data_IF_932101468659
#
_entry.id   IF_932101468659
#
_cell.length_a   1.000
_cell.length_b   1.000
_cell.length_c   1.000
_cell.angle_alpha   90.00
_cell.angle_beta   90.00
_cell.angle_gamma   90.00
#
_symmetry.space_group_name_H-M   'P 1'
#
loop_
_entity.id
_entity.type
_entity.pdbx_description
1 polymer ?
#
# COMPACT_ATOMS: atom_id res chain seq x y z
N UNK A 1 -30.40 -47.36 17.97
CA UNK A 1 -30.14 -46.03 18.06
C UNK A 1 -30.36 -45.99 16.22
N UNK A 2 -30.99 -45.78 15.44
CA UNK A 2 -31.36 -45.56 14.13
C UNK A 2 -30.61 -43.98 13.66
N UNK A 3 -30.03 -43.95 12.80
CA UNK A 3 -29.28 -42.78 12.58
C UNK A 3 -30.90 -41.72 12.17
N UNK A 4 -31.11 -40.19 12.18
CA UNK A 4 -32.14 -40.06 11.16
C UNK A 4 -31.76 -39.56 9.84
N UNK A 5 -32.72 -39.60 9.21
CA UNK A 5 -32.78 -39.60 7.65
C UNK A 5 -31.87 -38.20 7.32
N UNK A 6 -31.96 -37.20 7.81
CA UNK A 6 -31.28 -36.11 8.10
C UNK A 6 -29.64 -36.22 8.03
N UNK A 7 -29.18 -37.04 9.08
CA UNK A 7 -27.27 -37.45 9.91
C UNK A 7 -27.45 -38.20 8.41
N UNK A 8 -28.04 -38.91 7.61
CA UNK A 8 -27.34 -39.61 6.31
C UNK A 8 -27.51 -39.45 5.40
N UNK A 9 -28.35 -38.24 5.03
CA UNK A 9 -28.22 -37.19 3.95
C UNK A 9 -26.94 -36.48 4.10
N UNK A 10 -26.73 -35.42 5.10
CA UNK A 10 -25.54 -34.68 5.98
C UNK A 10 -24.43 -35.22 5.96
N UNK A 11 -24.36 -36.31 6.36
CA UNK A 11 -22.73 -37.95 5.63
C UNK A 11 -22.52 -37.78 4.52
N UNK A 12 -23.20 -38.39 3.71
CA UNK A 12 -23.40 -38.88 2.47
C UNK A 12 -23.10 -36.98 1.18
N UNK A 13 -23.62 -36.00 2.00
CA UNK A 13 -23.33 -35.04 1.71
C UNK A 13 -21.79 -34.18 2.11
N UNK A 14 -21.35 -34.63 2.81
CA UNK A 14 -19.74 -34.36 3.53
C UNK A 14 -18.98 -35.41 3.26
N UNK A 15 -19.19 -36.75 2.87
CA UNK A 15 -18.26 -37.50 2.37
C UNK A 15 -18.16 -37.50 0.81
N UNK A 16 -19.06 -37.22 0.29
CA UNK A 16 -18.83 -37.78 -1.36
C UNK A 16 -17.47 -36.14 -2.16
N UNK A 17 -16.71 -36.86 -2.56
CA UNK A 17 -16.09 -35.90 -3.34
C UNK A 17 -16.25 -34.69 -4.43
N UNK A 18 -15.95 -33.91 -4.98
CA UNK A 18 -16.65 -32.73 -5.10
C UNK A 18 -16.70 -32.77 -6.58
N UNK A 19 -16.11 -33.07 -7.53
CA UNK A 19 -15.83 -33.87 -8.89
C UNK A 19 -16.59 -34.83 -8.63
N UNK A 20 -17.07 -35.08 -9.47
CA UNK A 20 -18.79 -36.26 -10.17
C UNK A 20 -17.70 -37.34 -10.73
N UNK A 21 -17.87 -38.74 -10.21
CA UNK A 21 -16.91 -39.62 -10.99
C UNK A 21 -17.98 -40.39 -11.79
N UNK A 22 -17.34 -41.31 -12.84
CA UNK A 22 -17.99 -41.95 -13.61
C UNK A 22 -18.96 -42.36 -13.55
N UNK A 23 -18.80 -43.48 -12.11
CA UNK A 23 -19.79 -44.21 -11.67
C UNK A 23 -20.92 -43.21 -11.06
N UNK A 24 -21.08 -42.08 -10.85
CA UNK A 24 -21.71 -41.60 -10.12
C UNK A 24 -22.44 -40.98 -11.18
N UNK A 25 -21.81 -40.93 -12.47
CA UNK A 25 -22.70 -40.36 -13.98
C UNK A 25 -23.38 -41.33 -14.04
N UNK A 26 -22.78 -42.65 -14.28
CA UNK A 26 -23.90 -43.48 -14.52
C UNK A 26 -24.64 -44.14 -13.60
N UNK A 27 -24.95 -43.78 -12.38
CA UNK A 27 -26.08 -43.90 -11.49
C UNK A 27 -27.21 -42.78 -11.38
N UNK A 28 -27.12 -41.95 -11.96
CA UNK A 28 -27.49 -40.29 -12.49
C UNK A 28 -28.47 -41.05 -13.92
N UNK A 29 -27.59 -41.49 -14.89
CA UNK A 29 -28.15 -42.25 -15.96
C UNK A 29 -29.40 -43.55 -16.00
N UNK A 30 -28.66 -44.40 -14.97
CA UNK A 30 -29.86 -45.61 -14.44
C UNK A 30 -31.06 -44.97 -13.84
N UNK A 31 -31.07 -43.80 -13.01
CA UNK A 31 -31.85 -43.62 -12.60
C UNK A 31 -32.49 -42.55 -12.79
N UNK A 32 -32.56 -42.14 -13.99
CA UNK A 32 -33.08 -41.08 -14.93
C UNK A 32 -33.75 -41.85 -16.31
N UNK A 33 -33.16 -42.77 -16.83
CA UNK A 33 -33.87 -44.49 -17.61
C UNK A 33 -35.49 -45.05 -16.60
N UNK A 34 -35.06 -45.14 -15.51
CA UNK A 34 -36.15 -45.60 -14.36
C UNK A 34 -37.63 -44.96 -14.17
N UNK A 35 -36.70 -43.14 -14.02
CA UNK A 35 -37.93 -42.13 -14.12
C UNK A 35 -38.60 -42.09 -15.26
N UNK A 36 -38.12 -42.53 -16.58
CA UNK A 36 -38.84 -41.91 -17.77
C UNK A 36 -39.12 -43.72 -17.86
N UNK A 37 -39.41 -44.76 -17.84
CA UNK A 37 -39.63 -45.78 -17.65
C UNK A 37 -40.96 -45.81 -17.23
N UNK A 38 -41.49 -44.56 -16.23
CA UNK A 38 -42.57 -44.89 -15.58
C UNK A 38 -43.27 -43.26 -15.82
N UNK A 39 -42.81 -43.18 -17.30
CA UNK A 39 -43.62 -41.74 -17.77
C UNK A 39 -43.48 -40.19 -17.62
N UNK A 40 -42.55 -39.91 -16.26
CA UNK A 40 -42.73 -39.33 -15.35
C UNK A 40 -41.82 -37.88 -15.68
N UNK A 41 -42.98 -36.58 -16.05
CA UNK A 41 -42.62 -35.58 -16.72
C UNK A 41 -41.34 -34.60 -16.32
N UNK A 42 -41.61 -35.05 -14.88
CA UNK A 42 -40.24 -34.33 -14.05
C UNK A 42 -39.12 -34.96 -14.01
N UNK A 43 -39.10 -36.14 -14.53
CA UNK A 43 -38.10 -36.96 -14.54
C UNK A 43 -36.76 -36.53 -14.09
N UNK A 44 -35.79 -35.38 -14.80
CA UNK A 44 -34.82 -34.83 -14.57
C UNK A 44 -34.52 -34.16 -12.89
N UNK A 45 -35.54 -33.95 -12.49
CA UNK A 45 -35.87 -32.78 -10.76
C UNK A 45 -35.62 -34.06 -10.43
N UNK A 46 -36.47 -35.26 -10.46
CA UNK A 46 -36.85 -35.96 -9.04
C UNK A 46 -35.27 -36.83 -9.38
N UNK A 47 -34.67 -36.75 -10.09
CA UNK A 47 -33.16 -37.47 -9.84
C UNK A 47 -32.24 -36.94 -8.89
N UNK A 48 -32.43 -35.49 -9.43
CA UNK A 48 -31.59 -34.33 -9.14
C UNK A 48 -31.72 -34.13 -7.36
N UNK A 49 -33.45 -34.30 -7.32
CA UNK A 49 -33.53 -34.63 -5.58
C UNK A 49 -33.39 -35.54 -5.01
N UNK A 50 -33.31 -36.82 -5.61
CA UNK A 50 -33.19 -38.23 -5.13
C UNK A 50 -31.63 -38.71 -4.59
N UNK A 51 -30.90 -38.00 -5.43
CA UNK A 51 -29.63 -38.16 -5.40
C UNK A 51 -28.97 -36.93 -4.53
N UNK A 52 -29.28 -36.00 -4.46
CA UNK A 52 -28.32 -34.70 -4.36
C UNK A 52 -28.01 -33.97 -4.58
N UNK A 53 -28.43 -33.55 -6.35
CA UNK A 53 -27.18 -33.30 -7.32
C UNK A 53 -28.00 -31.67 -8.14
N UNK A 54 -26.92 -31.48 -8.62
CA UNK A 54 -27.29 -30.28 -9.33
C UNK A 54 -28.36 -30.76 -10.57
N UNK A 55 -29.87 -29.71 -10.90
CA UNK A 55 -30.58 -30.42 -12.13
C UNK A 55 -29.94 -30.14 -13.13
N UNK A 56 -28.75 -28.94 -13.44
CA UNK A 56 -28.40 -28.67 -14.98
C UNK A 56 -26.91 -30.16 -15.19
N UNK A 57 -26.67 -30.42 -13.93
CA UNK A 57 -25.45 -31.58 -14.31
C UNK A 57 -26.07 -32.78 -14.42
N UNK A 58 -27.54 -33.32 -14.11
CA UNK A 58 -27.99 -33.98 -14.41
C UNK A 58 -29.14 -34.37 -15.90
N UNK A 59 -29.44 -32.94 -16.11
CA UNK A 59 -30.04 -32.87 -17.95
C UNK A 59 -28.31 -32.94 -18.84
N UNK A 60 -27.26 -32.28 -18.09
CA UNK A 60 -26.14 -32.55 -18.82
C UNK A 60 -25.69 -34.32 -19.22
N UNK A 61 -25.86 -34.92 -18.08
CA UNK A 61 -25.22 -36.68 -18.12
C UNK A 61 -26.59 -37.11 -18.93
N UNK A 62 -27.85 -36.59 -18.76
CA UNK A 62 -28.83 -37.30 -19.78
C UNK A 62 -28.46 -37.00 -21.57
N UNK A 63 -28.18 -35.59 -21.72
CA UNK A 63 -27.92 -34.83 -23.09
C UNK A 63 -26.65 -35.73 -23.87
N UNK A 64 -25.54 -35.69 -22.61
CA UNK A 64 -24.31 -36.20 -23.28
C UNK A 64 -24.48 -37.78 -23.43
N UNK A 65 -25.49 -38.33 -22.59
CA UNK A 65 -25.46 -40.11 -23.46
C UNK A 65 -26.57 -39.92 -25.03
N UNK A 66 -27.65 -39.44 -24.90
CA UNK A 66 -28.59 -39.35 -25.95
C UNK A 66 -27.50 -39.23 -26.85
N UNK A 67 -26.51 -37.84 -27.22
CA UNK A 67 -26.05 -37.69 -28.20
C UNK A 67 -24.68 -38.08 -28.80
N UNK A 68 -23.65 -39.33 -27.42
CA UNK A 68 -22.73 -39.91 -27.36
C UNK A 68 -23.32 -41.18 -27.19
N UNK A 69 -24.33 -41.83 -26.45
CA UNK A 69 -24.32 -43.26 -25.98
C UNK A 69 -23.09 -43.86 -25.12
N UNK A 70 -22.23 -42.60 -24.56
CA UNK A 70 -21.42 -42.89 -23.68
C UNK A 70 -21.62 -41.73 -22.61
N UNK A 71 -20.73 -42.08 -21.36
CA UNK A 71 -20.72 -41.07 -20.32
C UNK A 71 -19.40 -41.34 -19.56
N UNK A 72 -18.94 -40.00 -19.89
CA UNK A 72 -17.25 -39.67 -19.11
C UNK A 72 -17.18 -39.36 -17.88
N UNK A 73 -16.02 -38.94 -16.86
CA UNK A 73 -15.80 -38.84 -15.86
C UNK A 73 -16.06 -37.01 -16.18
N UNK A 74 -16.46 -36.73 -15.16
CA UNK A 74 -16.15 -35.00 -14.96
C UNK A 74 -14.84 -34.67 -14.77
N UNK A 75 -14.73 -33.60 -15.77
CA UNK A 75 -13.27 -32.84 -15.57
C UNK A 75 -13.08 -32.15 -14.60
N UNK A 76 -11.94 -32.56 -13.39
CA UNK A 76 -11.54 -31.75 -12.68
C UNK A 76 -11.49 -30.00 -13.41
N UNK A 77 -11.92 -29.38 -12.26
CA UNK A 77 -12.36 -27.90 -12.54
C UNK A 77 -10.85 -27.28 -12.46
N UNK A 78 -10.43 -26.48 -13.26
CA UNK A 78 -8.96 -26.34 -14.14
C UNK A 78 -8.23 -25.43 -13.14
N UNK A 79 -6.81 -25.93 -12.43
CA UNK A 79 -6.25 -26.15 -11.57
C UNK A 79 -4.86 -25.20 -11.78
N UNK A 80 -4.66 -25.31 -13.30
CA UNK A 80 -3.39 -24.35 -13.55
C UNK A 80 -2.89 -22.92 -12.83
N UNK A 81 -1.92 -22.33 -12.26
CA UNK A 81 -1.64 -21.24 -12.07
C UNK A 81 -1.49 -20.50 -13.07
N UNK A 82 -2.24 -19.74 -13.66
CA UNK A 82 -1.98 -18.56 -14.68
C UNK A 82 -1.30 -17.37 -14.28
N UNK A 83 0.31 -17.13 -15.33
CA UNK A 83 0.52 -16.34 -15.60
C UNK A 83 0.67 -14.74 -14.76
N UNK A 84 1.62 -14.57 -13.86
CA UNK A 84 0.98 -13.36 -13.05
C UNK A 84 1.52 -12.14 -13.91
N UNK A 85 0.79 -11.02 -14.53
CA UNK A 85 1.37 -9.70 -15.00
C UNK A 85 2.67 -9.63 -14.96
N UNK A 86 3.34 -9.03 -13.64
CA UNK A 86 4.37 -8.84 -13.40
C UNK A 86 4.99 -9.86 -13.27
N UNK A 87 5.92 -10.26 -14.01
CA UNK A 87 6.98 -11.31 -13.94
C UNK A 87 7.70 -11.31 -12.82
N UNK A 88 7.85 -12.39 -11.86
CA UNK A 88 8.63 -12.34 -10.47
C UNK A 88 10.09 -13.54 -10.73
N UNK A 89 10.89 -12.55 -11.98
CA UNK A 89 11.94 -12.91 -12.04
C UNK A 89 13.09 -12.10 -11.36
N UNK A 90 14.18 -12.38 -10.83
CA UNK A 90 15.68 -12.17 -10.11
C UNK A 90 15.89 -10.67 -10.99
N UNK A 91 15.65 -10.28 -12.10
CA UNK A 91 15.67 -9.36 -12.42
C UNK A 91 15.15 -8.13 -12.24
N UNK A 92 14.08 -8.42 -12.36
CA UNK A 92 12.29 -7.28 -12.15
C UNK A 92 12.38 -7.24 -10.74
N UNK A 93 12.80 -8.17 -9.51
CA UNK A 93 13.25 -8.05 -8.32
C UNK A 93 13.71 -6.71 -8.06
N UNK A 94 15.41 -7.10 -9.21
CA UNK A 94 16.62 -6.08 -8.89
C UNK A 94 16.20 -4.93 -9.13
N UNK A 95 15.41 -4.58 -10.18
CA UNK A 95 14.98 -3.33 -10.86
C UNK A 95 14.20 -2.42 -10.26
N UNK A 96 12.85 -3.48 -9.01
CA UNK A 96 12.07 -2.94 -8.18
C UNK A 96 13.14 -2.45 -7.11
N UNK A 97 13.94 -2.84 -6.93
CA UNK A 97 14.80 -2.93 -5.29
C UNK A 97 15.43 -1.32 -5.51
N UNK A 98 16.28 -1.39 -6.47
CA UNK A 98 16.99 -0.72 -7.04
C UNK A 98 16.58 1.03 -6.72
N UNK A 99 15.08 1.08 -8.25
CA UNK A 99 14.43 2.16 -7.88
C UNK A 99 13.57 2.54 -6.43
N UNK A 100 13.13 1.74 -6.06
CA UNK A 100 12.82 1.85 -4.17
C UNK A 100 14.10 2.33 -3.45
N UNK A 101 14.82 2.05 -3.72
CA UNK A 101 16.79 2.35 -2.79
C UNK A 101 16.70 3.78 -3.45
N UNK A 102 16.78 4.04 -4.38
CA UNK A 102 17.41 5.27 -4.83
C UNK A 102 16.30 6.32 -4.20
N UNK A 103 15.33 6.18 -4.30
CA UNK A 103 13.91 7.12 -4.69
C UNK A 103 13.96 7.60 -3.07
N UNK A 104 14.17 6.70 -2.06
CA UNK A 104 14.19 6.45 -0.42
C UNK A 104 15.51 7.20 -0.38
N UNK A 105 17.07 7.17 -0.69
CA UNK A 105 17.99 7.87 -0.46
C UNK A 105 18.01 9.23 -1.25
N UNK A 106 16.91 9.91 -1.86
CA UNK A 106 16.44 11.27 -2.29
C UNK A 106 15.75 11.64 -1.43
N UNK A 107 14.67 10.56 -0.54
CA UNK A 107 13.43 10.73 0.18
C UNK A 107 12.02 11.43 -0.90
N UNK A 108 12.18 10.70 -1.67
CA UNK A 108 10.79 10.92 -2.83
C UNK A 108 9.96 9.75 -2.43
N UNK A 109 8.69 10.28 -2.10
CA UNK A 109 7.89 10.04 -1.99
C UNK A 109 7.52 9.16 -2.94
N UNK A 110 7.24 7.26 -2.73
CA UNK A 110 7.31 5.85 -3.96
C UNK A 110 6.02 5.22 -3.16
N UNK A 111 5.15 5.17 -3.96
CA UNK A 111 4.47 3.80 -3.42
C UNK A 111 3.81 2.81 -4.37
N UNK A 112 2.96 2.09 -4.58
CA UNK A 112 3.02 1.15 -5.92
C UNK A 112 2.45 1.81 -7.08
N UNK A 113 2.44 3.15 -7.07
CA UNK A 113 2.11 3.66 -7.97
C UNK A 113 3.48 4.22 -9.08
N UNK A 114 3.93 4.85 -8.25
CA UNK A 114 5.52 4.81 -8.55
C UNK A 114 6.22 3.87 -9.32
N UNK A 115 6.37 2.56 -8.37
CA UNK A 115 7.18 0.97 -8.80
C UNK A 115 5.85 0.73 -10.54
N UNK A 116 4.74 1.02 -10.67
CA UNK A 116 4.09 0.44 -11.68
C UNK A 116 4.25 1.10 -12.75
N UNK A 117 4.70 2.78 -13.17
CA UNK A 117 5.57 3.37 -14.07
C UNK A 117 6.55 3.14 -14.57
N UNK A 118 7.65 3.07 -13.58
CA UNK A 118 8.86 2.33 -13.42
C UNK A 118 8.40 1.35 -14.38
N UNK A 119 8.24 0.57 -13.84
CA UNK A 119 7.93 -0.75 -14.28
C UNK A 119 7.62 -0.94 -15.60
N UNK A 120 6.74 0.32 -16.16
CA UNK A 120 6.29 0.10 -17.85
C UNK A 120 7.26 1.24 -18.58
N UNK A 121 7.94 2.21 -18.33
CA UNK A 121 9.17 2.79 -18.25
C UNK A 121 10.61 1.61 -18.75
N UNK A 122 10.79 0.58 -18.32
CA UNK A 122 11.46 -0.18 -18.03
C UNK A 122 11.20 -1.41 -19.02
N UNK A 123 10.08 -1.57 -19.73
CA UNK A 123 9.34 -2.25 -20.97
C UNK A 123 8.92 -3.76 -20.09
N UNK A 124 8.86 -3.61 -18.76
CA UNK A 124 8.60 -5.12 -18.16
C UNK A 124 7.14 -5.32 -17.93
N UNK A 125 6.60 -4.03 -17.96
CA UNK A 125 4.71 -4.19 -17.59
C UNK A 125 4.12 -2.92 -18.88
N UNK A 126 3.55 -4.05 -19.70
CA UNK A 126 2.71 -3.04 -20.83
C UNK A 126 1.34 -3.11 -20.40
N UNK A 127 1.20 -1.28 -20.10
CA UNK A 127 0.08 -0.62 -19.62
C UNK A 127 -0.29 0.03 -20.49
N UNK A 128 -1.26 0.51 -21.43
CA UNK A 128 -2.15 1.25 -21.95
C UNK A 128 -2.34 2.04 -20.22
N UNK A 129 -2.01 3.71 -20.22
CA UNK A 129 -2.29 4.22 -18.68
C UNK A 129 -3.61 5.06 -18.69
N UNK A 130 -4.50 5.29 -20.33
CA UNK A 130 -5.72 5.92 -20.03
C UNK A 130 -6.80 4.88 -20.36
N UNK A 131 -6.55 3.57 -20.70
CA UNK A 131 -7.08 2.23 -20.20
C UNK A 131 -7.52 2.20 -18.58
N UNK A 132 -8.22 3.44 -18.00
CA UNK A 132 -8.43 2.86 -16.21
C UNK A 132 -9.27 1.70 -15.97
N UNK A 133 -9.15 0.40 -16.80
CA UNK A 133 -9.72 -1.02 -16.20
C UNK A 133 -8.14 -1.96 -16.24
N UNK A 134 -7.16 -1.66 -17.25
CA UNK A 134 -6.00 -2.16 -17.41
C UNK A 134 -5.48 -1.58 -16.68
N UNK A 135 -4.94 -0.14 -16.21
CA UNK A 135 -4.62 0.75 -15.04
C UNK A 135 -4.26 0.07 -13.62
N UNK A 136 -6.05 -0.03 -13.55
CA UNK A 136 -6.63 -0.58 -11.79
C UNK A 136 -6.07 -1.93 -12.11
N UNK A 137 -6.08 -3.12 -13.53
CA UNK A 137 -5.64 -4.53 -12.75
C UNK A 137 -4.21 -4.87 -12.66
N UNK A 138 -3.34 -3.85 -13.34
CA UNK A 138 -1.45 -4.06 -12.97
C UNK A 138 -1.48 -3.24 -11.87
N UNK A 139 -2.01 -2.40 -11.35
CA UNK A 139 -1.61 -1.74 -10.08
C UNK A 139 -2.09 -2.84 -9.30
N UNK A 140 -3.33 -3.43 -9.06
CA UNK A 140 -3.36 -4.79 -8.61
C UNK A 140 -2.46 -6.00 -8.33
N UNK A 141 -1.83 -5.97 -9.73
CA UNK A 141 -0.58 -6.61 -10.09
C UNK A 141 0.94 -6.50 -9.38
N UNK A 142 1.23 -5.38 -9.44
CA UNK A 142 1.81 -4.71 -8.83
C UNK A 142 1.99 -4.39 -7.44
N UNK A 143 1.13 -4.11 -6.75
CA UNK A 143 0.80 -4.77 -5.19
C UNK A 143 0.67 -5.86 -5.09
N UNK A 144 0.61 -7.28 -5.05
CA UNK A 144 0.46 -8.41 -5.15
C UNK A 144 2.23 -9.15 -5.51
N UNK A 145 2.80 -8.14 -6.53
CA UNK A 145 4.30 -8.49 -6.09
C UNK A 145 4.78 -7.73 -5.35
N UNK A 146 4.94 -6.75 -5.02
CA UNK A 146 5.34 -6.00 -3.87
C UNK A 146 5.53 -6.77 -2.61
N UNK A 147 3.95 -7.29 -2.27
CA UNK A 147 3.96 -8.42 -0.93
C UNK A 147 4.67 -9.43 -0.89
N UNK A 148 4.23 -9.81 -2.32
CA UNK A 148 5.21 -11.11 -2.87
C UNK A 148 6.78 -10.97 -2.42
N UNK A 149 7.46 -10.04 -2.58
CA UNK A 149 8.18 -9.56 -2.27
C UNK A 149 8.84 -9.07 -1.45
N UNK A 150 7.77 -8.92 -0.22
CA UNK A 150 8.30 -9.10 1.41
C UNK A 150 7.74 -7.02 1.63
N UNK A 151 7.77 -6.30 0.40
CA UNK A 151 8.05 -5.34 0.52
C UNK A 151 6.72 -4.60 1.83
N UNK A 152 7.27 -3.44 2.48
CA UNK A 152 6.64 -3.31 3.82
C UNK A 152 5.92 -1.36 3.04
N UNK A 153 4.75 -1.01 3.37
CA UNK A 153 4.39 0.71 3.79
C UNK A 153 5.14 0.86 5.33
N UNK A 154 5.23 2.31 5.40
CA UNK A 154 5.52 2.92 6.17
C UNK A 154 7.30 3.17 7.10
N UNK A 155 7.22 3.62 8.52
CA UNK A 155 8.72 3.59 8.68
C UNK A 155 9.50 2.50 9.00
N UNK A 156 10.83 2.07 8.40
CA UNK A 156 11.75 0.80 8.59
C UNK A 156 11.41 0.85 9.88
N UNK A 157 11.21 -0.02 10.99
CA UNK A 157 11.96 0.20 12.58
C UNK A 157 13.15 -0.17 12.34
N UNK A 158 13.86 -0.07 14.06
CA UNK A 158 15.31 -0.23 13.83
C UNK A 158 16.07 0.35 13.19
N UNK A 159 15.93 1.21 11.92
CA UNK A 159 16.76 2.27 11.32
C UNK A 159 16.63 3.06 12.65
N UNK A 160 17.86 3.11 12.81
CA UNK A 160 18.14 4.08 13.91
C UNK A 160 18.82 5.88 12.91
N UNK A 161 18.03 6.90 13.59
CA UNK A 161 18.42 7.90 13.36
C UNK A 161 19.91 8.98 13.22
N UNK A 162 20.73 7.86 13.35
CA UNK A 162 21.90 8.44 13.55
C UNK A 162 23.19 7.83 12.87
N UNK A 163 22.72 6.85 11.80
CA UNK A 163 23.75 6.76 10.33
C UNK A 163 24.10 8.24 10.33
N UNK A 164 25.42 8.73 10.67
CA UNK A 164 26.38 9.99 10.52
C UNK A 164 27.13 9.64 9.56
N UNK A 165 27.77 10.32 8.72
CA UNK A 165 28.35 10.31 7.82
C UNK A 165 29.58 9.90 8.43
N UNK A 166 31.14 9.56 8.36
CA UNK A 166 32.20 9.20 8.98
C UNK A 166 33.04 10.26 8.91
N UNK A 167 32.91 11.21 8.40
CA UNK A 167 33.38 12.83 8.94
C UNK A 167 32.67 13.15 9.82
N UNK A 168 30.92 13.36 9.69
CA UNK A 168 30.25 13.89 11.04
C UNK A 168 30.41 13.16 12.48
N UNK A 169 30.72 11.54 12.30
CA UNK A 169 31.34 11.01 13.96
C UNK A 169 32.77 11.30 14.00
N UNK A 170 33.29 11.30 13.33
CA UNK A 170 34.62 12.37 14.01
C UNK A 170 34.18 13.41 14.40
N UNK A 171 33.83 14.22 13.71
CA UNK A 171 33.40 15.93 14.31
C UNK A 171 33.00 15.53 15.79
N UNK A 172 31.75 14.63 15.63
CA UNK A 172 30.85 14.47 17.08
C UNK A 172 31.85 14.05 18.09
N UNK A 173 33.32 12.84 17.60
CA UNK A 173 33.91 12.54 18.67
C UNK A 173 35.20 13.49 18.89
N UNK A 174 35.13 14.53 18.29
CA UNK A 174 36.37 15.36 18.82
C UNK A 174 35.16 16.62 19.56
N UNK A 175 34.33 16.80 19.49
CA UNK A 175 33.27 17.38 19.87
C UNK A 175 32.79 17.18 21.63
N UNK A 176 32.84 15.67 21.47
CA UNK A 176 32.76 15.15 22.84
C UNK A 176 33.55 14.92 23.67
N UNK A 177 35.03 14.51 22.83
CA UNK A 177 36.38 14.95 24.11
C UNK A 177 36.44 16.26 24.28
N UNK A 178 36.17 17.49 23.72
CA UNK A 178 36.15 18.46 24.12
C UNK A 178 35.06 19.01 25.07
N UNK A 179 33.86 18.27 25.41
CA UNK A 179 33.31 18.68 26.02
C UNK A 179 32.93 18.00 27.61
N UNK A 180 33.75 17.00 27.76
CA UNK A 180 33.57 15.38 28.37
C UNK A 180 34.54 16.50 29.86
N UNK A 181 35.53 16.89 29.72
CA UNK A 181 36.07 17.70 31.24
C UNK A 181 35.49 18.76 31.56
N UNK A 182 34.42 19.49 31.24
CA UNK A 182 33.38 20.67 31.25
C UNK A 182 32.17 19.78 31.67
N UNK A 183 31.79 18.34 31.37
CA UNK A 183 30.79 18.16 32.58
C UNK A 183 31.17 17.15 33.76
N UNK A 184 32.17 17.21 33.95
CA UNK A 184 32.82 15.90 34.92
C UNK A 184 33.74 17.25 35.95
N UNK A 185 34.09 18.34 35.60
CA UNK A 185 34.59 19.51 36.73
C UNK A 185 33.86 19.63 37.55
N UNK A 186 33.88 20.01 38.69
CA UNK A 186 33.32 20.82 39.87
C UNK A 186 32.35 21.53 39.91
N UNK A 187 33.23 22.45 38.71
CA UNK A 187 32.52 24.15 38.71
C UNK A 187 31.85 24.02 37.00
N UNK A 188 31.00 23.62 36.86
CA UNK A 188 30.09 23.58 35.40
C UNK A 188 30.29 24.84 35.23
N UNK A 189 30.04 25.17 33.64
CA UNK A 189 29.62 26.23 33.24
C UNK A 189 28.53 25.96 33.09
N UNK A 190 27.61 27.33 32.56
CA UNK A 190 26.38 27.07 32.49
C UNK A 190 25.39 26.77 31.24
N UNK A 191 25.92 25.62 30.64
CA UNK A 191 24.98 24.67 29.51
C UNK A 191 24.03 25.11 29.18
N UNK A 192 23.35 26.17 28.07
CA UNK A 192 22.25 26.16 27.89
C UNK A 192 21.60 25.66 26.09
N UNK A 193 20.89 24.88 26.41
CA UNK A 193 20.75 23.58 24.81
C UNK A 193 19.54 24.72 24.31
N UNK A 194 20.05 25.16 23.06
CA UNK A 194 18.67 26.11 22.11
C UNK A 194 18.26 25.55 21.03
N UNK A 195 17.79 24.55 21.00
CA UNK A 195 16.98 23.96 20.06
C UNK A 195 15.66 24.42 19.59
N UNK A 196 15.06 24.05 18.24
CA UNK A 196 13.85 24.67 17.72
C UNK A 196 13.19 23.52 17.59
N UNK A 197 11.92 23.45 17.86
CA UNK A 197 10.91 22.82 18.61
C UNK A 197 10.12 23.40 17.74
N UNK A 198 9.69 22.65 16.70
CA UNK A 198 8.30 23.19 15.07
C UNK A 198 6.86 22.63 15.68
N UNK A 199 6.28 24.01 15.76
CA UNK A 199 4.93 23.60 15.80
C UNK A 199 4.45 23.22 14.04
N UNK A 200 3.99 21.77 14.05
CA UNK A 200 4.54 20.97 13.00
C UNK A 200 3.29 20.74 12.08
N UNK A 201 3.84 21.37 11.12
CA UNK A 201 3.30 21.64 9.60
C UNK A 201 4.00 20.37 8.49
N UNK A 202 4.69 19.87 8.97
CA UNK A 202 5.49 18.74 7.93
C UNK A 202 5.15 17.35 8.12
N UNK A 203 3.14 16.96 7.85
CA UNK A 203 3.69 16.08 7.79
C UNK A 203 4.09 14.76 6.56
N UNK A 204 5.21 14.04 7.46
CA UNK A 204 5.96 13.21 6.21
C UNK A 204 4.92 12.04 5.86
N UNK A 205 4.64 11.86 4.71
CA UNK A 205 4.12 10.84 4.56
C UNK A 205 4.63 9.28 4.62
N UNK A 206 5.50 9.23 5.65
CA UNK A 206 6.50 7.79 5.61
C UNK A 206 5.37 6.63 5.75
N UNK A 207 3.90 7.13 6.29
CA UNK A 207 3.20 5.84 6.62
C UNK A 207 2.53 5.15 5.17
N UNK A 208 2.89 6.27 3.96
CA UNK A 208 2.53 5.92 2.55
C UNK A 208 3.83 5.15 1.89
N UNK A 209 5.24 5.47 2.55
CA UNK A 209 6.46 5.37 1.70
C UNK A 209 6.76 3.68 1.71
N UNK A 210 7.21 3.08 0.48
CA UNK A 210 7.43 1.90 0.38
C UNK A 210 8.56 1.59 1.00
N UNK A 211 9.26 0.28 1.46
CA UNK A 211 10.44 0.05 1.88
C UNK A 211 10.78 -1.65 1.56
N UNK A 212 11.95 -1.96 1.68
CA UNK A 212 11.93 -3.62 1.58
C UNK A 212 13.12 -3.62 2.93
N UNK A 213 11.70 -4.66 3.74
CA UNK A 213 12.80 -5.04 5.04
C UNK A 213 13.90 -5.61 5.24
N UNK A 214 14.19 -6.37 3.74
CA UNK A 214 15.22 -7.32 3.57
C UNK A 214 16.61 -6.74 2.63
N UNK A 215 16.60 -5.24 2.47
CA UNK A 215 17.23 -4.70 1.72
C UNK A 215 18.30 -3.99 3.02
N UNK A 216 19.34 -4.93 3.13
CA UNK A 216 20.40 -4.45 3.86
C UNK A 216 21.56 -2.99 3.66
N UNK A 217 21.16 -2.81 2.45
CA UNK A 217 22.00 -1.78 1.51
C UNK A 217 21.08 -0.12 2.00
N UNK A 218 19.79 -0.57 1.79
CA UNK A 218 18.75 0.87 1.92
C UNK A 218 19.16 1.12 3.41
N UNK A 219 20.28 2.08 3.38
CA UNK A 219 21.16 2.98 4.78
C UNK A 219 20.95 4.26 4.61
N UNK A 220 19.45 4.66 5.54
CA UNK A 220 19.00 5.53 5.51
C UNK A 220 19.68 6.98 6.24
N UNK A 221 20.85 7.69 5.31
CA UNK A 221 21.32 8.78 5.73
C UNK A 221 20.77 10.38 6.53
N UNK A 222 21.41 10.81 7.18
CA UNK A 222 20.11 11.50 8.30
C UNK A 222 19.70 12.85 7.32
N UNK A 223 18.82 13.31 7.22
CA UNK A 223 18.15 14.45 6.77
C UNK A 223 19.13 15.58 6.73
N UNK A 224 19.41 16.79 5.85
CA UNK A 224 20.29 16.97 5.78
C UNK A 224 19.54 18.62 6.02
N UNK A 225 18.34 18.69 6.39
CA UNK A 225 17.48 19.97 6.45
C UNK A 225 16.22 20.22 7.20
N UNK A 226 16.53 20.74 8.18
CA UNK A 226 15.37 21.03 9.56
C UNK A 226 14.24 21.61 9.03
N UNK A 227 13.72 21.28 7.69
CA UNK A 227 12.44 22.21 7.39
C UNK A 227 12.99 23.74 6.73
N UNK A 228 12.29 24.72 6.73
CA UNK A 228 12.34 25.87 6.44
C UNK A 228 12.00 27.10 7.97
N UNK A 229 13.60 27.72 8.24
CA UNK A 229 13.72 28.44 9.21
C UNK A 229 14.00 30.01 9.10
N UNK A 230 12.46 30.74 8.38
CA UNK A 230 12.73 31.77 7.98
C UNK A 230 12.74 32.71 8.93
N UNK A 231 12.21 33.63 10.51
CA UNK A 231 12.51 34.48 10.52
C UNK A 231 13.89 34.42 11.95
N UNK A 232 13.37 33.11 12.39
CA UNK A 232 14.03 32.73 13.67
C UNK A 232 15.51 32.31 13.40
N UNK A 233 15.55 31.93 11.96
CA UNK A 233 17.49 31.62 11.61
C UNK A 233 18.10 32.69 12.02
N UNK A 234 17.47 34.11 11.41
CA UNK A 234 17.77 35.67 11.32
C UNK A 234 18.60 36.24 12.92
N UNK A 235 17.19 35.73 13.76
CA UNK A 235 17.65 36.32 15.08
C UNK A 235 18.44 35.43 15.79
N UNK A 236 18.66 34.23 15.55
CA UNK A 236 19.29 32.85 16.04
C UNK A 236 20.96 33.22 15.59
N UNK A 237 20.90 33.29 14.21
CA UNK A 237 22.18 33.95 13.93
C UNK A 237 22.95 35.07 13.81
N UNK A 238 21.83 36.49 14.06
CA UNK A 238 22.33 37.85 15.03
C UNK A 238 23.35 37.28 15.91
N UNK A 239 22.22 36.77 17.19
CA UNK A 239 22.31 37.00 18.53
C UNK A 239 23.21 35.85 18.57
N UNK A 240 23.68 34.90 17.98
CA UNK A 240 24.95 33.99 18.23
C UNK A 240 26.13 33.72 17.78
N UNK A 241 26.39 35.08 17.16
CA UNK A 241 27.29 35.34 16.00
C UNK A 241 28.33 36.54 16.86
N UNK A 242 27.44 36.63 18.04
CA UNK A 242 27.89 37.79 19.14
C UNK A 242 28.34 37.10 20.76
N UNK A 243 28.94 35.90 20.17
CA UNK A 243 28.99 34.70 21.30
C UNK A 243 30.14 35.29 21.70
N UNK A 244 30.28 34.92 23.32
CA UNK A 244 31.90 35.32 24.27
C UNK A 244 31.89 34.06 25.15
N UNK A 245 33.17 34.16 25.70
CA UNK A 245 33.47 32.83 26.91
C UNK A 245 32.53 33.99 28.18
N UNK A 246 31.97 34.74 28.15
CA UNK A 246 31.66 35.55 29.15
C UNK A 246 30.09 35.76 29.33
N UNK A 247 29.73 35.43 28.06
CA UNK A 247 28.23 36.17 27.88
C UNK A 247 27.50 34.98 28.59
N UNK A 248 26.32 35.66 29.56
CA UNK A 248 25.77 35.15 30.38
C UNK A 248 24.34 34.80 29.46
N UNK A 249 23.44 33.75 30.52
CA UNK A 249 21.65 33.73 29.91
C UNK A 249 20.78 35.10 29.69
N UNK A 250 21.38 35.95 30.62
CA UNK A 250 20.80 37.27 30.52
C UNK A 250 21.43 37.78 29.56
N UNK A 251 22.22 38.10 29.35
CA UNK A 251 22.88 38.94 27.70
C UNK A 251 22.22 38.07 26.55
N UNK A 252 21.94 36.99 26.72
CA UNK A 252 20.99 36.38 25.66
C UNK A 252 19.82 36.80 25.23
N UNK A 253 19.15 36.90 26.58
CA UNK A 253 17.75 36.97 26.45
C UNK A 253 17.60 38.71 25.73
N UNK A 254 18.71 39.54 26.62
CA UNK A 254 18.69 40.87 26.21
C UNK A 254 18.20 41.28 24.42
N UNK A 255 19.61 39.99 24.51
CA UNK A 255 20.34 40.05 22.64
C UNK A 255 18.98 39.74 21.92
N UNK A 256 18.21 38.87 22.59
CA UNK A 256 17.34 38.16 21.01
C UNK A 256 16.17 39.41 21.30
N UNK A 257 16.08 39.84 22.56
CA UNK A 257 14.51 40.66 22.72
C UNK A 257 14.87 42.11 21.55
N UNK A 258 16.30 42.40 21.71
CA UNK A 258 16.74 43.49 20.71
C UNK A 258 16.77 42.80 19.15
N UNK A 259 17.32 41.94 19.33
CA UNK A 259 17.37 41.34 17.65
C UNK A 259 15.88 41.19 16.94
N UNK A 260 14.52 40.54 17.86
CA UNK A 260 13.51 40.68 17.50
C UNK A 260 12.87 42.08 17.56
N UNK A 261 13.25 43.13 18.00
CA UNK A 261 12.93 44.77 18.02
C UNK A 261 13.68 45.39 16.98
N UNK A 262 14.57 44.92 16.16
CA UNK A 262 15.25 45.11 15.16
C UNK A 262 15.10 44.75 13.42
N UNK A 263 14.13 43.62 14.03
CA UNK A 263 13.74 43.11 12.93
C UNK A 263 12.71 43.49 11.26
N UNK A 264 13.68 44.14 10.80
CA UNK A 264 12.96 44.74 9.51
C UNK A 264 11.81 43.95 9.11
N UNK A 265 10.71 44.59 8.38
CA UNK A 265 9.69 44.36 7.56
C UNK A 265 9.89 44.04 6.37
N UNK A 266 10.81 44.50 6.11
CA UNK A 266 11.40 43.95 4.31
C UNK A 266 11.99 42.27 4.56
N UNK A 267 12.79 42.25 5.56
CA UNK A 267 13.43 40.71 6.04
C UNK A 267 12.20 39.55 6.53
N UNK A 268 11.04 40.05 6.98
CA UNK A 268 9.35 39.40 7.19
C UNK A 268 8.69 39.29 6.26
N UNK A 269 8.43 40.61 5.02
CA UNK A 269 7.87 40.02 3.88
C UNK A 269 9.18 39.27 2.65
N UNK A 270 10.18 39.34 3.15
CA UNK A 270 10.85 38.36 1.95
C UNK A 270 10.75 36.82 2.44
N UNK A 271 10.33 36.51 4.12
CA UNK A 271 10.55 35.41 4.30
C UNK A 271 8.79 35.04 4.08
N UNK A 272 8.04 35.65 3.99
CA UNK A 272 6.28 35.56 3.66
C UNK A 272 6.14 34.82 2.64
N UNK A 273 6.95 35.99 1.46
CA UNK A 273 6.93 35.36 0.08
C UNK A 273 7.38 34.04 -0.16
N UNK A 274 8.60 34.20 0.24
CA UNK A 274 9.27 32.63 0.11
C UNK A 274 8.47 31.67 1.21
N UNK A 275 7.52 31.95 1.56
CA UNK A 275 6.32 30.54 1.80
C UNK A 275 5.57 30.87 0.78
N UNK A 276 4.80 31.93 0.79
CA UNK A 276 3.65 31.76 -0.68
C UNK A 276 4.47 31.63 -1.86
N UNK A 277 5.03 31.67 -2.61
CA UNK A 277 6.12 30.96 -3.35
C UNK A 277 5.87 29.29 -3.75
N UNK A 278 6.41 28.71 -2.46
CA UNK A 278 5.98 27.18 -2.21
C UNK A 278 4.94 26.59 -1.60
N UNK A 279 4.05 27.78 -0.99
CA UNK A 279 2.75 27.23 -0.62
C UNK A 279 2.08 27.47 -1.95
N UNK A 280 2.07 28.17 -3.31
CA UNK A 280 1.47 28.19 -4.63
C UNK A 280 2.48 26.87 -5.09
N UNK A 281 3.33 26.84 -5.27
CA UNK A 281 4.21 25.34 -6.33
C UNK A 281 3.43 24.42 -5.66
N UNK A 282 2.80 24.52 -4.16
CA UNK A 282 2.08 22.56 -3.48
C UNK A 282 0.84 23.03 -3.80
N UNK A 283 0.25 23.83 -3.82
CA UNK A 283 -1.52 24.19 -4.61
C UNK A 283 -1.50 23.27 -6.14
N UNK A 284 -0.28 24.30 -6.68
CA UNK A 284 -0.17 23.70 -8.02
C UNK A 284 -0.22 22.21 -8.39
N UNK A 285 0.92 21.90 -7.47
CA UNK A 285 0.92 20.41 -7.48
C UNK A 285 -0.47 19.28 -7.11
N UNK A 286 -1.36 19.73 -6.21
CA UNK A 286 -2.12 19.19 -5.38
C UNK A 286 -3.39 19.58 -6.60
N UNK A 287 -3.65 21.17 -7.61
CA UNK A 287 -4.68 21.07 -8.30
C UNK A 287 -4.29 19.60 -9.19
N UNK A 288 -2.78 19.49 -9.87
CA UNK A 288 -2.44 18.63 -10.64
C UNK A 288 -2.69 17.36 -10.45
N UNK A 289 -3.13 17.08 -8.65
CA UNK A 289 -3.28 15.35 -8.58
C UNK A 289 -4.84 15.65 -8.38
N UNK A 290 -5.50 16.23 -7.84
CA UNK A 290 -6.79 16.80 -7.93
C UNK A 290 -7.50 16.40 -9.45
N UNK A 291 -7.13 17.26 -10.19
CA UNK A 291 -7.50 16.94 -11.69
C UNK A 291 -7.38 15.65 -12.46
N UNK A 292 -6.00 14.86 -12.01
CA UNK A 292 -6.13 13.38 -12.52
C UNK A 292 -6.66 12.34 -11.80
N UNK A 293 -8.12 12.85 -10.42
CA UNK A 293 -8.97 12.48 -9.85
C UNK A 293 -10.03 12.47 -10.22
N UNK A 294 -10.80 14.00 -10.52
CA UNK A 294 -12.13 14.86 -11.07
C UNK A 294 -12.11 13.82 -12.22
N UNK A 295 -10.78 13.67 -13.70
CA UNK A 295 -11.45 12.62 -14.56
C UNK A 295 -11.59 11.48 -14.66
N UNK A 296 -11.26 10.78 -13.29
CA UNK A 296 -12.33 9.56 -12.91
C UNK A 296 -13.55 9.58 -12.22
N UNK A 297 -13.86 10.86 -12.26
CA UNK A 297 -15.16 11.02 -11.22
C UNK A 297 -16.72 11.05 -12.14
N UNK A 298 -16.32 11.83 -13.51
CA UNK A 298 -16.95 12.03 -14.12
C UNK A 298 -17.91 10.99 -15.06
N UNK A 299 -18.73 10.30 -14.33
CA UNK A 299 -19.87 9.97 -15.37
C UNK A 299 -20.64 8.81 -14.45
N UNK A 300 -21.71 10.07 -14.60
CA UNK A 300 -23.43 9.79 -14.10
C UNK A 300 -23.72 8.27 -14.25
N UNK A 301 -24.07 7.47 -13.89
CA UNK A 301 -25.12 6.58 -14.05
C UNK A 301 -26.12 6.75 -12.92
N UNK A 302 -27.28 8.03 -13.11
CA UNK A 302 -28.15 8.16 -12.38
C UNK A 302 -29.35 7.49 -12.85
N UNK A 303 -29.77 6.34 -12.29
CA UNK A 303 -30.88 5.60 -12.30
C UNK A 303 -31.58 5.29 -11.19
N UNK A 304 -32.19 5.23 -10.13
CA UNK A 304 -33.01 4.52 -9.28
C UNK A 304 -34.74 4.65 -9.73
N UNK A 305 -35.34 4.36 -10.79
CA UNK A 305 -37.10 4.59 -10.71
C UNK A 305 -37.45 3.21 -10.81
N UNK A 306 -38.75 3.47 -10.14
CA UNK A 306 -40.24 2.15 -10.21
C UNK A 306 -39.14 0.45 -9.93
N UNK A 307 -40.32 -0.42 -9.96
CA UNK A 307 -41.94 -0.29 -9.48
C UNK A 307 -42.06 -1.98 -9.05
N UNK A 308 -43.44 -2.65 -8.38
CA UNK A 308 -44.01 -1.93 -7.36
C UNK A 308 -44.66 -3.37 -6.60
N UNK A 309 -45.41 -3.57 -5.88
CA UNK A 309 -46.03 -4.27 -4.93
C UNK A 309 -45.55 -5.01 -3.89
N UNK A 310 -46.04 -5.50 -3.04
CA UNK A 310 -47.14 -6.08 -2.71
C UNK A 310 -47.13 -7.69 -2.14
N UNK A 311 -47.90 -7.98 -1.01
CA UNK A 311 -49.50 -8.13 -0.59
C UNK A 311 -49.61 -9.01 0.37
N UNK A 312 -51.19 -8.55 1.13
CA UNK A 312 -51.31 -9.74 1.83
C UNK A 312 -50.89 -10.49 3.25
N UNK A 313 -52.03 -10.56 4.37
CA UNK A 313 -51.89 -11.07 5.80
C UNK A 313 -50.62 -10.22 6.79
#
# INVERSE_FOLDING_TARGET
MDPSIDTCFAFVKTARHRTVIREERLDILRLHAWFRSQYTKAASKQVADALGRNLNLVQDVWQEYQASQTVTAATPGNRTTHITKVPRTKLVTQIAQQFVRDRRATRTRTTAVEVMMYLKEMCVLDIDVDAKKQFAASYRAVQRFLKAQGYKRGRRMGSSTYHMSKANALARDTYVKLMHPHSTAATRPNVVYTDESYIYHHYKSHHQDLYDPSDETDVQSKEKHKGRRYFFAIVKGEVGRQYTDMTKFADVKVRLEAAFANLKPNSIKGCVRVAQEKLKKLHEHLVQIDTLVSDEESSDDSDNSSDDGGDSE
#
